data_IF_650044222781
#
_entry.id   IF_650044222781
#
_cell.length_a   1.000
_cell.length_b   1.000
_cell.length_c   1.000
_cell.angle_alpha   90.00
_cell.angle_beta   90.00
_cell.angle_gamma   90.00
#
_symmetry.space_group_name_H-M   'P 1'
#
loop_
_entity.id
_entity.type
_entity.pdbx_description
1 polymer ?
#
# COMPACT_ATOMS: atom_id res chain seq x y z
N UNK A 1 56.19 -47.79 -12.64
CA UNK A 1 57.58 -47.63 -12.11
C UNK A 1 57.11 -47.23 -10.45
N UNK A 2 57.13 -48.29 -9.68
CA UNK A 2 57.09 -48.12 -8.46
C UNK A 2 58.15 -47.12 -7.56
N UNK A 3 57.47 -46.46 -6.30
CA UNK A 3 57.95 -46.76 -5.25
C UNK A 3 56.99 -46.24 -4.03
N UNK A 4 56.95 -46.70 -3.73
CA UNK A 4 56.76 -47.58 -2.12
C UNK A 4 57.72 -46.45 -1.24
N UNK A 5 56.83 -46.65 0.22
CA UNK A 5 57.68 -46.54 1.93
C UNK A 5 57.41 -45.30 2.27
N UNK A 6 56.91 -44.90 3.38
CA UNK A 6 56.89 -45.53 4.44
C UNK A 6 56.45 -44.81 5.72
N UNK A 7 55.50 -45.39 6.52
CA UNK A 7 55.22 -45.19 8.01
C UNK A 7 56.29 -44.92 8.95
N UNK A 8 56.70 -44.30 10.03
CA UNK A 8 56.41 -44.18 11.46
C UNK A 8 55.39 -44.58 12.10
N UNK A 9 54.78 -45.56 13.01
CA UNK A 9 54.11 -45.70 13.83
C UNK A 9 55.12 -44.59 15.55
N UNK A 10 54.66 -44.03 16.26
CA UNK A 10 54.96 -43.95 17.62
C UNK A 10 53.55 -43.79 18.20
N UNK A 11 54.23 -44.62 19.37
CA UNK A 11 52.94 -45.29 20.33
C UNK A 11 52.39 -43.86 21.46
N UNK A 12 51.76 -44.42 22.16
CA UNK A 12 50.68 -44.13 23.01
C UNK A 12 51.24 -42.90 24.17
N UNK A 13 50.50 -42.85 24.83
CA UNK A 13 50.10 -42.30 26.21
C UNK A 13 49.35 -41.35 27.04
N UNK A 14 48.67 -41.37 27.79
CA UNK A 14 47.97 -40.40 28.93
C UNK A 14 47.50 -39.49 28.43
N UNK A 15 46.86 -38.87 27.88
CA UNK A 15 46.05 -37.88 27.68
C UNK A 15 44.13 -37.60 27.96
N UNK A 16 44.28 -38.79 27.85
CA UNK A 16 42.07 -39.20 27.53
C UNK A 16 41.59 -38.93 28.43
N UNK A 17 42.07 -38.70 29.75
CA UNK A 17 40.86 -38.62 30.96
C UNK A 17 40.39 -37.24 31.16
N UNK A 18 41.36 -36.49 30.71
CA UNK A 18 40.93 -34.74 31.67
C UNK A 18 40.19 -34.10 30.43
N UNK A 19 40.55 -34.42 29.47
CA UNK A 19 39.61 -33.95 28.26
C UNK A 19 38.48 -34.34 27.83
N UNK A 20 37.81 -35.55 28.43
CA UNK A 20 36.58 -35.98 28.55
C UNK A 20 35.89 -35.01 29.55
N UNK A 21 35.98 -34.67 31.04
CA UNK A 21 35.34 -34.57 32.17
C UNK A 21 35.23 -33.02 31.42
N UNK A 22 36.46 -31.88 30.62
CA UNK A 22 35.95 -30.27 29.86
C UNK A 22 34.59 -30.65 29.26
N UNK A 23 34.85 -31.99 28.26
CA UNK A 23 34.30 -31.80 26.90
C UNK A 23 32.73 -31.93 27.84
N UNK A 24 32.42 -32.91 28.70
CA UNK A 24 31.15 -33.67 29.19
C UNK A 24 30.51 -31.72 29.87
N UNK A 25 31.45 -30.93 30.67
CA UNK A 25 31.23 -29.70 31.50
C UNK A 25 30.91 -28.29 30.49
N UNK A 26 31.67 -28.58 29.23
CA UNK A 26 30.89 -27.87 28.35
C UNK A 26 30.04 -27.81 27.50
N UNK A 27 29.43 -29.31 27.14
CA UNK A 27 28.49 -29.56 26.37
C UNK A 27 27.30 -29.70 27.58
N UNK A 28 27.33 -30.16 29.09
CA UNK A 28 26.43 -29.47 30.07
C UNK A 28 26.12 -27.34 30.01
N UNK A 29 26.92 -26.48 29.79
CA UNK A 29 26.68 -25.64 30.30
C UNK A 29 26.48 -24.99 28.62
N UNK A 30 26.58 -25.47 27.40
CA UNK A 30 25.57 -25.67 26.22
C UNK A 30 24.49 -25.52 26.22
N UNK A 31 23.71 -27.06 26.86
CA UNK A 31 22.90 -27.07 27.24
C UNK A 31 21.39 -26.30 27.99
N UNK A 32 22.17 -25.49 29.01
CA UNK A 32 21.54 -24.86 29.99
C UNK A 32 21.76 -23.31 29.45
N UNK A 33 22.29 -23.03 28.71
CA UNK A 33 22.45 -22.16 27.72
C UNK A 33 20.84 -21.94 26.42
N UNK A 34 21.10 -23.11 26.01
CA UNK A 34 19.75 -22.92 25.19
C UNK A 34 18.07 -23.92 25.81
N UNK A 35 18.48 -24.10 27.35
CA UNK A 35 17.04 -23.88 27.70
C UNK A 35 16.85 -22.36 28.28
N UNK A 36 17.32 -21.83 28.46
CA UNK A 36 17.49 -20.15 28.62
C UNK A 36 16.73 -19.31 27.56
N UNK A 37 16.46 -19.86 26.20
CA UNK A 37 16.08 -19.11 25.22
C UNK A 37 14.93 -19.70 24.80
N UNK A 38 14.05 -20.61 25.77
CA UNK A 38 13.09 -20.80 25.02
C UNK A 38 12.07 -20.54 26.22
N UNK A 39 11.76 -19.63 26.93
CA UNK A 39 11.16 -18.85 27.93
C UNK A 39 10.63 -17.59 27.14
N UNK A 40 10.18 -17.27 26.65
CA UNK A 40 9.66 -15.81 26.31
C UNK A 40 9.13 -15.72 24.91
N UNK A 41 8.26 -16.75 24.12
CA UNK A 41 7.40 -16.76 23.17
C UNK A 41 5.81 -17.23 23.87
N UNK A 42 5.73 -16.41 24.61
CA UNK A 42 4.00 -16.20 25.32
C UNK A 42 3.70 -16.26 24.00
N UNK A 43 3.06 -16.70 22.76
CA UNK A 43 2.08 -16.48 22.68
C UNK A 43 1.01 -15.84 22.90
N UNK A 44 1.10 -14.18 22.82
CA UNK A 44 0.19 -13.59 23.30
C UNK A 44 -1.12 -13.81 22.30
N UNK A 45 -1.98 -14.74 23.03
CA UNK A 45 -3.13 -14.99 22.78
C UNK A 45 -4.06 -13.87 23.31
N UNK A 46 -3.71 -13.08 22.12
CA UNK A 46 -5.12 -11.67 21.90
C UNK A 46 -6.62 -12.12 21.95
N UNK A 47 -6.48 -12.78 23.65
CA UNK A 47 -8.02 -12.45 23.79
C UNK A 47 -8.35 -11.73 22.90
N UNK A 48 -9.25 -11.65 22.08
CA UNK A 48 -10.04 -11.28 21.18
C UNK A 48 -10.99 -10.30 22.29
N UNK A 49 -10.59 -9.38 22.70
CA UNK A 49 -11.42 -8.29 23.82
C UNK A 49 -12.85 -7.81 22.20
N UNK A 50 -13.75 -8.50 22.22
CA UNK A 50 -15.04 -8.55 21.87
C UNK A 50 -15.67 -7.39 21.42
N UNK A 51 -14.89 -6.70 22.53
CA UNK A 51 -15.63 -4.68 22.34
C UNK A 51 -14.07 -4.26 21.79
N UNK A 52 -13.30 -4.35 21.81
CA UNK A 52 -12.24 -3.63 20.80
C UNK A 52 -12.55 -3.64 19.70
N UNK A 53 -12.92 -2.65 18.75
CA UNK A 53 -13.35 -2.58 17.30
C UNK A 53 -12.19 -2.94 16.32
N UNK A 54 -11.92 -3.72 15.74
CA UNK A 54 -10.74 -3.86 14.84
C UNK A 54 -10.19 -2.63 14.26
N UNK A 55 -8.92 -2.07 14.01
CA UNK A 55 -8.30 -0.61 13.53
C UNK A 55 -9.04 -0.74 11.74
N UNK A 56 -8.66 -1.57 11.00
CA UNK A 56 -9.45 -1.88 9.88
C UNK A 56 -10.97 -1.37 9.77
N UNK A 57 -11.84 -2.29 10.53
CA UNK A 57 -13.28 -2.04 10.51
C UNK A 57 -13.23 -0.63 11.33
N UNK A 58 -12.79 -0.08 11.98
CA UNK A 58 -12.76 1.80 12.27
C UNK A 58 -12.76 2.64 11.13
N UNK A 59 -11.55 2.05 10.12
CA UNK A 59 -11.01 2.88 9.39
C UNK A 59 -11.87 2.85 8.38
N UNK A 60 -12.61 1.83 8.11
CA UNK A 60 -13.77 1.85 7.12
C UNK A 60 -15.02 2.37 7.45
N UNK A 61 -15.14 2.48 8.65
CA UNK A 61 -16.94 3.25 8.94
C UNK A 61 -16.56 4.52 9.16
N UNK A 62 -15.38 5.33 9.32
CA UNK A 62 -14.92 6.76 9.92
C UNK A 62 -14.52 7.44 8.75
N UNK A 63 -14.00 6.65 7.56
CA UNK A 63 -13.33 7.30 6.34
C UNK A 63 -14.33 8.16 5.63
N UNK A 64 -13.96 9.48 5.54
CA UNK A 64 -14.91 10.50 4.78
C UNK A 64 -14.42 10.78 3.36
N UNK A 65 -14.88 11.34 2.87
CA UNK A 65 -14.54 12.26 1.45
C UNK A 65 -14.06 13.54 2.28
N UNK A 66 -13.02 13.96 2.35
CA UNK A 66 -12.57 15.54 2.46
C UNK A 66 -12.48 16.42 1.66
N UNK A 67 -12.82 17.56 1.62
CA UNK A 67 -12.95 18.46 0.65
C UNK A 67 -12.18 19.75 1.20
N UNK A 68 -11.19 19.71 1.86
CA UNK A 68 -10.72 21.14 2.50
C UNK A 68 -9.70 20.30 2.98
N UNK A 69 -8.49 20.57 2.52
CA UNK A 69 -7.16 20.39 2.44
C UNK A 69 -6.14 21.51 3.01
N UNK A 70 -4.84 21.39 3.68
CA UNK A 70 -4.05 22.61 3.53
C UNK A 70 -2.95 22.12 2.69
N UNK A 71 -2.42 23.35 2.60
CA UNK A 71 -1.09 23.22 2.04
C UNK A 71 0.21 22.25 2.18
N UNK A 72 0.46 22.00 2.89
CA UNK A 72 1.12 20.66 3.91
C UNK A 72 1.06 19.64 2.79
N UNK A 73 2.68 19.47 2.28
CA UNK A 73 2.54 18.11 1.37
C UNK A 73 2.63 16.68 2.25
N UNK A 74 2.35 15.70 2.41
CA UNK A 74 3.27 14.32 3.47
C UNK A 74 3.97 14.18 2.78
N UNK A 75 4.75 13.61 3.43
CA UNK A 75 6.04 12.92 3.68
C UNK A 75 6.08 11.85 2.36
N UNK A 76 7.04 11.71 1.39
CA UNK A 76 6.93 10.81 0.40
C UNK A 76 6.91 8.97 0.83
N UNK A 77 7.87 9.20 1.73
CA UNK A 77 7.35 7.51 2.42
C UNK A 77 6.10 7.20 2.29
N UNK A 78 5.26 8.09 3.24
CA UNK A 78 3.53 7.83 3.49
C UNK A 78 2.87 7.80 2.02
N UNK A 79 3.36 8.94 0.73
CA UNK A 79 2.58 8.78 -0.39
C UNK A 79 2.54 7.13 -0.93
N UNK A 80 4.23 6.73 -0.70
CA UNK A 80 4.32 5.49 -1.60
C UNK A 80 3.91 4.70 -0.81
N UNK A 81 3.72 4.28 0.53
CA UNK A 81 2.78 3.62 1.25
C UNK A 81 1.45 3.66 1.36
N UNK A 82 0.49 4.29 0.64
CA UNK A 82 -0.21 4.30 0.29
C UNK A 82 -0.40 3.91 -1.16
N UNK A 83 0.21 4.09 -1.97
CA UNK A 83 -0.01 3.54 -3.20
C UNK A 83 0.64 2.17 -3.31
N UNK A 84 1.59 1.49 -2.39
CA UNK A 84 1.68 0.25 -2.36
C UNK A 84 0.31 -0.48 -1.68
N UNK A 85 -0.23 0.07 -1.00
CA UNK A 85 -1.69 -0.25 -0.22
C UNK A 85 -2.68 -0.79 -1.55
N UNK A 86 -2.78 0.43 -2.10
CA UNK A 86 -3.78 0.84 -3.95
C UNK A 86 -2.59 -0.33 -4.56
N UNK A 87 -2.11 -0.93 -4.76
CA UNK A 87 -1.31 -1.80 -5.66
C UNK A 87 -1.79 -3.60 -5.44
N UNK A 88 -2.18 -3.32 -3.68
CA UNK A 88 -2.93 -4.94 -3.27
C UNK A 88 -4.48 -5.13 -3.36
N UNK A 89 -5.06 -4.39 -3.89
CA UNK A 89 -6.31 -4.37 -4.73
C UNK A 89 -6.74 -5.50 -5.20
N UNK A 90 -7.53 -6.70 -4.79
CA UNK A 90 -7.99 -7.57 -6.15
C UNK A 90 -8.05 -7.29 -7.06
N UNK A 91 -8.04 -7.84 -8.07
CA UNK A 91 -8.16 -7.75 -9.88
C UNK A 91 -8.50 -8.81 -10.72
N UNK A 92 -9.32 -9.13 -11.44
CA UNK A 92 -9.43 -10.23 -12.38
C UNK A 92 -8.70 -10.69 -12.46
N UNK A 93 -8.83 -12.23 -12.65
CA UNK A 93 -7.70 -13.05 -12.73
C UNK A 93 -6.46 -12.69 -12.29
N UNK A 94 -5.96 -11.95 -11.35
CA UNK A 94 -4.49 -11.15 -10.67
C UNK A 94 -3.93 -10.68 -12.07
N UNK A 95 -5.01 -10.07 -13.25
CA UNK A 95 -4.06 -9.49 -14.43
C UNK A 95 -3.43 -8.00 -13.81
N UNK A 96 -3.84 -7.24 -12.67
CA UNK A 96 -2.95 -6.14 -12.49
C UNK A 96 -3.33 -4.72 -13.25
N UNK A 97 -4.66 -4.78 -14.16
CA UNK A 97 -4.51 -3.68 -15.37
C UNK A 97 -4.56 -2.52 -14.40
N UNK A 98 -4.71 -1.94 -13.22
CA UNK A 98 -4.46 -1.01 -13.26
C UNK A 98 -3.30 -0.16 -12.80
N UNK A 99 -3.05 0.62 -13.12
CA UNK A 99 -1.55 1.84 -12.62
C UNK A 99 -2.26 3.02 -11.74
N UNK A 100 -1.16 3.72 -11.03
CA UNK A 100 -1.33 4.98 -10.21
C UNK A 100 -0.10 5.48 -10.69
N UNK A 101 -0.53 6.94 -10.91
CA UNK A 101 0.47 7.89 -10.97
C UNK A 101 -0.25 8.56 -9.62
N UNK A 102 1.35 9.02 -9.05
CA UNK A 102 1.26 9.79 -8.09
C UNK A 102 2.20 11.27 -8.40
N UNK A 103 1.06 11.94 -8.25
CA UNK A 103 1.27 13.51 -8.77
C UNK A 103 1.53 14.31 -7.52
N UNK A 104 3.20 14.67 -7.23
CA UNK A 104 3.17 16.10 -5.80
C UNK A 104 3.99 17.16 -6.51
N UNK A 105 4.15 17.07 -8.13
CA UNK A 105 4.49 18.36 -8.33
C UNK A 105 3.22 19.24 -8.33
N UNK A 106 3.31 20.57 -7.60
CA UNK A 106 2.03 21.50 -7.64
C UNK A 106 1.64 21.73 -9.37
N UNK A 107 2.68 21.98 -10.12
CA UNK A 107 2.30 22.41 -11.25
C UNK A 107 1.54 21.41 -12.53
N UNK A 108 2.03 20.33 -12.21
CA UNK A 108 1.36 19.06 -12.74
C UNK A 108 -0.14 18.67 -12.24
N UNK A 109 -0.36 19.07 -11.06
CA UNK A 109 -1.58 18.81 -10.26
C UNK A 109 -2.58 20.30 -10.47
N UNK A 110 -2.36 21.38 -10.56
CA UNK A 110 -2.69 22.20 -11.30
C UNK A 110 -2.85 22.20 -12.44
N UNK A 111 -2.53 22.09 -13.50
CA UNK A 111 -2.80 21.49 -14.47
C UNK A 111 -3.86 20.34 -14.88
N UNK A 112 -3.56 19.58 -14.12
CA UNK A 112 -5.00 18.34 -14.15
C UNK A 112 -6.16 18.80 -13.81
N UNK A 113 -5.55 19.78 -12.27
CA UNK A 113 -7.32 20.35 -11.89
C UNK A 113 -8.31 21.03 -12.78
N UNK A 114 -7.32 22.07 -13.73
CA UNK A 114 -8.07 22.52 -14.91
C UNK A 114 -8.52 21.73 -15.89
N UNK A 115 -7.75 20.68 -16.47
CA UNK A 115 -8.31 19.75 -17.33
C UNK A 115 -9.23 19.15 -16.61
N UNK A 116 -9.67 18.78 -15.52
CA UNK A 116 -10.37 18.41 -14.81
C UNK A 116 -11.92 19.09 -14.76
N UNK A 117 -11.31 20.28 -14.67
CA UNK A 117 -13.07 21.45 -14.10
C UNK A 117 -13.44 21.86 -15.77
N UNK A 118 -12.39 21.90 -16.59
CA UNK A 118 -12.87 21.63 -18.22
C UNK A 118 -13.81 21.18 -18.93
N UNK A 119 -13.88 20.00 -18.13
CA UNK A 119 -14.52 18.60 -18.58
C UNK A 119 -16.22 19.74 -18.18
N UNK A 120 -16.66 20.08 -17.27
CA UNK A 120 -17.67 21.26 -16.95
C UNK A 120 -18.18 22.09 -17.96
N UNK A 121 -17.09 22.64 -18.91
CA UNK A 121 -17.04 23.94 -19.31
C UNK A 121 -15.61 24.51 -19.58
N UNK A 122 -15.14 25.21 -20.48
CA UNK A 122 -14.06 25.76 -21.01
C UNK A 122 -13.49 27.03 -20.16
N UNK A 123 -14.67 27.64 -19.55
CA UNK A 123 -14.35 28.79 -18.69
C UNK A 123 -14.61 28.34 -16.78
N UNK A 124 -14.84 27.22 -16.76
CA UNK A 124 -15.13 26.71 -15.71
C UNK A 124 -13.61 27.15 -14.38
N UNK A 125 -13.70 28.52 -13.61
CA UNK A 125 -12.80 28.43 -12.66
C UNK A 125 -12.21 27.63 -11.25
N UNK A 126 -13.65 26.46 -10.64
CA UNK A 126 -13.22 25.29 -9.98
C UNK A 126 -12.66 25.09 -9.81
N UNK A 127 -11.17 24.79 -8.69
CA UNK A 127 -10.69 23.93 -8.21
C UNK A 127 -11.60 22.55 -8.29
N UNK A 128 -11.45 21.40 -8.99
CA UNK A 128 -12.03 20.00 -8.28
C UNK A 128 -11.68 19.07 -7.35
N UNK A 129 -10.19 19.86 -7.21
CA UNK A 129 -9.34 18.93 -6.06
C UNK A 129 -8.96 19.76 -5.11
N UNK A 130 -10.07 20.49 -4.91
CA UNK A 130 -10.20 21.60 -3.17
C UNK A 130 -8.89 21.81 -2.40
N UNK A 131 -7.86 22.29 -3.08
CA UNK A 131 -6.29 22.65 -2.85
C UNK A 131 -5.84 21.50 -2.51
N UNK A 132 -6.23 20.20 -2.38
CA UNK A 132 -5.30 19.13 -2.38
C UNK A 132 -3.68 19.38 -2.79
N UNK A 133 -2.52 18.73 -1.94
CA UNK A 133 -1.23 18.76 -2.74
C UNK A 133 -0.97 17.25 -3.38
N UNK A 134 -1.70 16.89 -3.50
CA UNK A 134 -1.28 15.33 -3.94
C UNK A 134 -2.74 14.58 -4.97
N UNK A 135 -2.18 14.10 -5.56
CA UNK A 135 -3.07 13.57 -6.78
C UNK A 135 -2.41 12.50 -6.74
N UNK A 136 -3.18 10.93 -6.53
CA UNK A 136 -2.95 10.02 -6.97
C UNK A 136 -4.28 9.75 -8.15
N UNK A 137 -3.44 9.74 -9.50
CA UNK A 137 -4.35 9.06 -11.20
C UNK A 137 -4.26 7.67 -10.93
N UNK A 138 -5.39 7.06 -11.13
CA UNK A 138 -5.90 5.66 -11.50
C UNK A 138 -6.01 5.27 -12.50
N UNK A 139 -5.67 4.80 -13.53
CA UNK A 139 -5.48 4.19 -14.56
C UNK A 139 -5.94 2.85 -15.17
N UNK A 140 -6.27 2.57 -15.97
CA UNK A 140 -6.44 0.94 -16.53
C UNK A 140 -6.27 0.29 -17.78
N UNK A 141 -5.34 -0.51 -17.98
CA UNK A 141 -5.13 -0.92 -19.13
C UNK A 141 -6.68 -1.86 -19.61
N UNK A 142 -7.62 -1.46 -20.53
CA UNK A 142 -8.49 -2.04 -21.45
C UNK A 142 -8.40 -3.32 -21.78
N UNK A 143 -6.77 -3.82 -22.01
CA UNK A 143 -6.40 -4.55 -22.84
C UNK A 143 -6.32 -6.08 -22.07
N UNK A 144 -5.73 -5.81 -20.68
CA UNK A 144 -5.26 -6.41 -19.82
C UNK A 144 -6.50 -7.40 -19.00
N UNK A 145 -7.39 -6.42 -19.01
CA UNK A 145 -8.87 -8.01 -18.18
C UNK A 145 -9.96 -6.72 -18.51
N UNK A 146 -11.10 -7.80 -18.92
CA UNK A 146 -12.36 -7.25 -19.21
C UNK A 146 -12.73 -6.55 -17.96
N UNK A 147 -12.78 -6.76 -16.38
CA UNK A 147 -12.47 -6.00 -15.19
C UNK A 147 -11.91 -4.62 -15.07
N UNK A 148 -10.97 -4.08 -15.63
CA UNK A 148 -10.20 -3.04 -15.44
C UNK A 148 -11.11 -2.17 -14.75
N UNK A 149 -12.26 -1.96 -15.26
CA UNK A 149 -12.91 -0.47 -14.34
C UNK A 149 -13.04 -1.15 -12.82
N UNK A 150 -13.90 -2.14 -12.59
CA UNK A 150 -13.89 -2.75 -11.21
C UNK A 150 -12.40 -2.90 -10.48
N UNK A 151 -11.54 -3.33 -11.07
CA UNK A 151 -10.34 -3.52 -10.65
C UNK A 151 -9.94 -2.14 -10.50
N UNK A 152 -9.69 -1.26 -10.97
CA UNK A 152 -9.42 0.50 -11.14
C UNK A 152 -10.25 0.85 -9.79
N UNK A 153 -11.94 0.92 -9.82
CA UNK A 153 -12.38 1.26 -8.55
C UNK A 153 -11.79 0.79 -7.11
N UNK A 154 -11.35 -0.71 -6.87
CA UNK A 154 -10.57 -1.43 -5.79
C UNK A 154 -9.42 -0.91 -5.43
N UNK A 155 -8.82 -0.85 -6.21
CA UNK A 155 -7.52 0.15 -6.26
C UNK A 155 -7.55 1.80 -5.60
N UNK A 156 -8.66 2.52 -6.24
CA UNK A 156 -9.27 3.74 -5.57
C UNK A 156 -9.98 3.42 -4.35
N UNK A 157 -10.54 2.37 -3.64
CA UNK A 157 -11.09 2.18 -2.51
C UNK A 157 -9.83 2.12 -1.39
N UNK A 158 -8.93 1.04 -1.78
CA UNK A 158 -7.52 0.74 -0.73
C UNK A 158 -7.30 2.21 -0.45
N UNK A 159 -6.73 2.99 -1.76
CA UNK A 159 -6.22 3.90 -1.78
C UNK A 159 -6.64 5.31 -0.23
N UNK A 160 -7.65 5.35 -0.22
CA UNK A 160 -9.04 6.00 0.32
C UNK A 160 -8.68 5.46 1.73
N UNK A 161 -8.39 4.61 1.91
CA UNK A 161 -8.92 3.78 2.99
C UNK A 161 -7.40 3.48 3.83
N UNK A 162 -6.15 3.39 2.92
CA UNK A 162 -5.15 3.56 3.19
C UNK A 162 -4.75 4.80 3.66
N UNK A 163 -4.77 6.34 3.19
CA UNK A 163 -4.69 7.31 3.35
C UNK A 163 -5.35 7.67 4.63
N UNK A 164 -6.73 7.08 5.25
CA UNK A 164 -7.29 7.73 5.96
C UNK A 164 -6.38 6.66 7.37
N UNK A 165 -6.16 5.86 7.14
CA UNK A 165 -5.55 4.82 8.29
C UNK A 165 -3.70 5.77 8.01
N UNK A 166 -3.60 6.54 7.68
CA UNK A 166 -2.00 7.49 7.84
C UNK A 166 -2.40 8.95 7.94
N UNK A 167 -4.25 8.91 8.86
CA UNK A 167 -4.42 10.05 9.25
C UNK A 167 -4.67 11.27 8.06
N UNK A 168 -4.25 10.92 6.73
CA UNK A 168 -4.75 11.81 6.32
C UNK A 168 -5.61 11.81 5.13
N UNK A 169 -6.64 12.97 5.34
CA UNK A 169 -8.10 13.34 4.05
C UNK A 169 -7.87 12.92 2.65
N UNK A 170 -8.95 12.30 1.97
CA UNK A 170 -8.96 11.74 1.05
C UNK A 170 -10.20 11.90 0.09
N UNK A 171 -10.46 11.66 -1.14
CA UNK A 171 -11.52 12.14 -1.80
C UNK A 171 -11.50 11.43 -3.25
N UNK A 172 -12.51 10.46 -3.70
CA UNK A 172 -12.81 10.38 -5.24
C UNK A 172 -12.85 11.15 -5.88
N UNK A 173 -12.19 12.18 -6.79
CA UNK A 173 -12.49 12.70 -7.65
C UNK A 173 -12.71 12.38 -8.90
N UNK A 174 -14.02 12.33 -9.95
CA UNK A 174 -14.25 11.73 -11.21
C UNK A 174 -13.38 12.58 -12.64
N UNK A 175 -13.69 12.14 -13.12
CA UNK A 175 -13.28 12.49 -14.79
C UNK A 175 -11.98 12.24 -15.07
N UNK A 176 -11.16 11.42 -14.50
CA UNK A 176 -9.90 10.91 -14.70
C UNK A 176 -10.05 10.38 -16.47
N UNK A 177 -11.09 9.57 -16.46
CA UNK A 177 -11.51 9.17 -18.13
C UNK A 177 -11.20 10.39 -18.89
N UNK A 178 -12.26 11.20 -18.96
CA UNK A 178 -11.90 12.69 -20.23
C UNK A 178 -11.26 13.70 -20.00
N UNK A 179 -10.33 13.85 -18.75
CA UNK A 179 -8.84 13.93 -18.72
C UNK A 179 -7.84 13.56 -19.74
N UNK A 180 -7.81 12.46 -19.16
CA UNK A 180 -6.83 11.61 -20.11
C UNK A 180 -7.07 11.18 -21.33
N UNK A 181 -8.56 11.50 -22.02
CA UNK A 181 -8.94 11.42 -23.66
C UNK A 181 -8.69 12.73 -24.43
N UNK A 182 -7.85 13.85 -23.69
CA UNK A 182 -7.57 15.14 -23.98
C UNK A 182 -6.33 14.65 -24.98
N UNK A 183 -5.75 15.77 -25.84
CA UNK A 183 -4.33 14.94 -26.36
C UNK A 183 -2.84 15.70 -25.03
N UNK A 184 -3.71 16.59 -24.09
CA UNK A 184 -2.64 17.19 -22.90
C UNK A 184 -2.69 15.92 -22.17
N UNK A 185 -3.83 15.27 -21.59
CA UNK A 185 -3.73 13.94 -20.90
C UNK A 185 -2.60 13.17 -21.17
N UNK A 186 -2.79 12.58 -22.77
CA UNK A 186 -2.18 11.71 -22.94
C UNK A 186 -0.50 11.98 -23.41
N UNK A 187 -0.37 13.42 -23.55
CA UNK A 187 1.15 13.96 -23.39
C UNK A 187 1.35 13.55 -22.03
N UNK A 188 0.62 13.77 -20.79
CA UNK A 188 1.49 13.28 -19.66
C UNK A 188 1.62 11.78 -19.17
N UNK A 189 0.76 10.67 -20.10
CA UNK A 189 1.17 9.26 -20.42
C UNK A 189 2.63 9.04 -21.16
N UNK A 190 2.31 9.70 -22.38
CA UNK A 190 3.53 9.64 -23.22
C UNK A 190 4.75 9.69 -22.66
N UNK A 191 4.58 10.94 -21.85
CA UNK A 191 6.05 11.61 -21.44
C UNK A 191 6.72 10.49 -20.08
N UNK A 192 5.73 9.97 -19.75
CA UNK A 192 6.01 8.89 -18.65
C UNK A 192 6.41 7.06 -19.00
N UNK A 193 6.05 7.26 -20.65
CA UNK A 193 6.42 6.18 -21.19
C UNK A 193 5.41 4.99 -21.29
N UNK A 194 3.79 5.45 -20.69
CA UNK A 194 2.98 4.89 -20.75
C UNK A 194 2.22 4.68 -22.13
N UNK A 195 1.78 3.76 -22.56
CA UNK A 195 0.89 4.03 -23.43
C UNK A 195 -0.64 4.37 -23.63
N UNK A 196 -0.68 5.43 -23.95
CA UNK A 196 -1.84 6.35 -23.88
C UNK A 196 -2.94 5.72 -25.00
N UNK A 197 -2.92 4.42 -25.91
CA UNK A 197 -3.79 3.95 -25.98
C UNK A 197 -4.45 2.86 -25.77
N UNK A 198 -3.99 2.50 -24.56
CA UNK A 198 -4.53 1.22 -23.79
C UNK A 198 -5.12 1.25 -22.40
N UNK A 199 -4.53 2.46 -22.06
CA UNK A 199 -5.10 2.97 -20.32
C UNK A 199 -5.78 4.10 -20.67
N UNK A 200 -7.05 3.95 -19.48
CA UNK A 200 -8.28 4.59 -19.44
C UNK A 200 -8.07 5.42 -17.84
N UNK A 201 -8.73 6.26 -18.02
CA UNK A 201 -8.73 6.87 -16.57
C UNK A 201 -10.03 6.23 -15.53
N UNK A 202 -9.53 6.18 -14.17
CA UNK A 202 -10.76 5.70 -13.32
C UNK A 202 -10.98 6.62 -12.52
N UNK A 203 -10.41 7.13 -11.81
CA UNK A 203 -10.20 8.30 -11.33
C UNK A 203 -9.50 9.48 -10.62
N UNK A 204 -9.26 10.04 -9.79
CA UNK A 204 -8.10 10.95 -9.04
C UNK A 204 -8.46 11.21 -7.74
N UNK A 205 -7.53 10.08 -7.03
CA UNK A 205 -7.82 9.80 -5.19
C UNK A 205 -6.94 11.30 -4.87
N UNK A 206 -7.85 12.23 -4.53
CA UNK A 206 -6.97 13.65 -3.70
C UNK A 206 -6.34 13.20 -1.86
N UNK A 207 -5.42 13.41 -1.95
CA UNK A 207 -4.60 13.70 -0.70
C UNK A 207 -3.69 14.55 -0.18
N UNK A 208 -4.22 14.75 1.40
CA UNK A 208 -3.73 15.80 2.16
C UNK A 208 -4.24 15.73 3.70
N UNK A 209 -3.45 16.87 4.36
CA UNK A 209 -4.10 17.23 5.67
C UNK A 209 -5.22 17.68 5.51
N UNK A 210 -6.20 17.07 6.34
CA UNK A 210 -7.54 18.00 6.64
C UNK A 210 -7.33 19.57 7.08
N UNK A 211 -7.89 20.35 6.21
CA UNK A 211 -7.64 21.72 7.23
C UNK A 211 -9.59 21.61 7.61
N UNK A 212 -9.52 22.33 9.13
CA UNK A 212 -10.61 22.34 9.31
C UNK A 212 -11.04 21.30 9.94
N UNK A 213 -12.36 21.18 10.54
CA UNK A 213 -13.63 19.59 10.92
C UNK A 213 -13.38 18.88 10.10
N UNK A 214 -13.49 17.52 10.10
CA UNK A 214 -13.61 16.08 9.44
C UNK A 214 -15.17 15.84 9.43
N UNK A 215 -15.38 15.75 7.98
CA UNK A 215 -16.74 15.67 7.56
C UNK A 215 -17.41 14.65 8.76
N UNK A 216 -18.29 14.76 8.95
CA UNK A 216 -19.48 13.64 9.87
C UNK A 216 -20.16 12.40 9.01
N UNK A 217 -20.33 11.78 9.46
CA UNK A 217 -21.38 10.61 8.70
C UNK A 217 -22.87 10.77 8.47
N UNK A 218 -22.84 10.51 6.94
CA UNK A 218 -24.41 10.99 6.74
C UNK A 218 -25.60 9.60 6.75
N UNK A 219 -26.30 10.03 7.65
CA UNK A 219 -27.14 8.49 8.24
C UNK A 219 -27.35 7.48 6.74
N UNK A 220 -27.22 5.87 6.73
CA UNK A 220 -27.32 4.97 5.72
C UNK A 220 -28.43 4.98 5.17
N UNK A 221 -29.24 4.65 4.31
CA UNK A 221 -30.47 4.66 3.93
C UNK A 221 -30.92 2.77 4.20
N UNK A 222 -32.17 3.05 4.82
CA UNK A 222 -32.70 2.00 5.07
C UNK A 222 -32.94 0.85 3.96
N UNK A 223 -33.03 -0.50 4.49
CA UNK A 223 -33.19 -1.39 3.54
C UNK A 223 -31.48 -1.65 2.79
N UNK A 224 -30.23 -1.06 2.77
CA UNK A 224 -28.67 -1.55 2.61
C UNK A 224 -28.71 -3.07 1.73
N UNK A 225 -28.94 -3.63 2.97
CA UNK A 225 -28.79 -5.31 2.60
C UNK A 225 -29.77 -5.64 3.07
N UNK A 226 -29.92 -6.79 2.50
CA UNK A 226 -31.09 -7.69 2.14
C UNK A 226 -30.76 -9.42 2.08
N UNK A 227 -31.23 -10.28 3.69
CA UNK A 227 -30.86 -11.38 3.72
C UNK A 227 -31.54 -12.36 3.55
N UNK A 228 -31.35 -13.62 2.67
CA UNK A 228 -31.86 -14.80 2.42
C UNK A 228 -30.77 -15.28 3.97
N UNK A 229 -31.97 -16.22 4.56
CA UNK A 229 -31.72 -17.40 5.33
C UNK A 229 -32.10 -18.59 5.12
#
# INVERSE_FOLDING_TARGET
MDISDSFPTFAGSKTCLCMKKLSLILILAIAALLVSCCDNNACDNKTNDATAMNTTMNDLLTRRSVRSYTDEVPPMEVIEEICKAGTYAPTGMNRQAPIIIAVTNREVRDRLSKLNAAVFGPDNDMDPFYGAPVVLVVLADTTAAFTWKEDGSLVMGNLMNAAHAKGLGSCWIHRAKEVFETEEGKAILRDLGIDDTKYVGIGNCILGYTAGDYPEARPRKENYVYWIK
#
